data_IF_919923214089
#
_entry.id   IF_919923214089
#
_cell.length_a   1.000
_cell.length_b   1.000
_cell.length_c   1.000
_cell.angle_alpha   90.00
_cell.angle_beta   90.00
_cell.angle_gamma   90.00
#
_symmetry.space_group_name_H-M   'P 1'
#
loop_
_entity.id
_entity.type
_entity.pdbx_description
1 polymer ?
#
# COMPACT_ATOMS: atom_id res chain seq x y z
N UNK A 1 -33.40 66.08 6.38
CA UNK A 1 -33.05 65.35 5.89
C UNK A 1 -31.71 64.42 5.88
N UNK A 2 -31.08 64.37 7.06
CA UNK A 2 -29.94 63.74 7.27
C UNK A 2 -29.69 62.79 7.98
N UNK A 3 -30.58 62.26 9.08
CA UNK A 3 -30.42 60.99 9.36
C UNK A 3 -31.16 59.73 9.29
N UNK A 4 -31.76 59.79 8.42
CA UNK A 4 -31.73 58.72 7.45
C UNK A 4 -31.08 57.48 7.02
N UNK A 5 -29.90 58.26 6.12
CA UNK A 5 -28.74 57.98 5.73
C UNK A 5 -27.67 57.18 6.37
N UNK A 6 -28.17 57.37 7.84
CA UNK A 6 -26.76 56.84 8.45
C UNK A 6 -27.12 56.10 9.25
N UNK A 7 -27.92 55.37 9.78
CA UNK A 7 -29.00 53.90 9.88
C UNK A 7 -29.11 53.11 9.15
N UNK A 8 -28.68 53.41 7.74
CA UNK A 8 -28.49 52.33 6.65
C UNK A 8 -26.70 51.84 6.49
N UNK A 9 -26.09 52.89 7.02
CA UNK A 9 -24.97 52.32 6.93
C UNK A 9 -24.19 51.37 7.89
N UNK A 10 -24.75 51.89 9.67
CA UNK A 10 -24.06 50.56 10.52
C UNK A 10 -25.12 49.36 10.15
N UNK A 11 -26.26 49.22 9.64
CA UNK A 11 -26.86 47.89 9.42
C UNK A 11 -25.87 47.48 8.27
N UNK A 12 -25.23 47.92 7.18
CA UNK A 12 -24.77 47.39 5.63
C UNK A 12 -23.61 47.25 6.47
N UNK A 13 -22.62 47.45 7.77
CA UNK A 13 -21.14 47.54 8.00
C UNK A 13 -21.40 45.98 8.81
N UNK A 14 -22.44 45.97 10.10
CA UNK A 14 -23.18 44.90 10.75
C UNK A 14 -23.41 43.72 9.95
N UNK A 15 -24.29 44.04 9.37
CA UNK A 15 -23.94 42.38 8.61
C UNK A 15 -22.93 41.77 7.61
N UNK A 16 -22.12 42.91 7.38
CA UNK A 16 -20.57 42.70 6.32
C UNK A 16 -20.16 42.26 7.73
N UNK A 17 -19.69 42.63 8.41
CA UNK A 17 -18.22 41.60 9.95
C UNK A 17 -19.01 40.84 10.34
N UNK A 18 -20.83 40.61 10.63
CA UNK A 18 -21.31 39.49 10.95
C UNK A 18 -21.04 38.17 9.62
N UNK A 19 -20.76 38.45 8.23
CA UNK A 19 -20.69 37.80 7.54
C UNK A 19 -18.89 37.47 7.11
N UNK A 20 -18.34 38.22 7.48
CA UNK A 20 -17.11 38.02 7.58
C UNK A 20 -16.71 37.11 8.85
N UNK A 21 -17.10 37.06 10.31
CA UNK A 21 -17.56 36.30 11.28
C UNK A 21 -18.12 34.98 10.55
N UNK A 22 -19.05 34.85 9.81
CA UNK A 22 -19.40 33.36 9.11
C UNK A 22 -18.33 32.90 8.14
N UNK A 23 -17.93 33.66 7.35
CA UNK A 23 -16.72 33.22 6.47
C UNK A 23 -15.34 32.97 7.17
N UNK A 24 -15.28 33.25 8.23
CA UNK A 24 -14.07 32.93 9.18
C UNK A 24 -14.77 31.86 9.60
N UNK A 25 -15.06 31.02 9.63
CA UNK A 25 -15.51 29.58 10.35
C UNK A 25 -14.19 29.32 10.79
N UNK A 26 -13.75 29.37 11.46
CA UNK A 26 -12.00 29.31 12.70
C UNK A 26 -12.08 27.49 12.18
N UNK A 27 -11.48 26.99 11.12
CA UNK A 27 -10.74 25.28 11.54
C UNK A 27 -10.26 25.28 12.86
N UNK A 28 -11.11 25.46 14.18
CA UNK A 28 -10.08 24.59 14.98
C UNK A 28 -10.82 23.81 14.80
N UNK A 29 -10.19 22.75 14.41
CA UNK A 29 -9.84 21.45 13.97
C UNK A 29 -9.60 21.21 15.39
N UNK A 30 -9.98 21.60 17.05
CA UNK A 30 -10.05 20.94 18.30
C UNK A 30 -10.20 19.41 17.48
N UNK A 31 -8.41 18.93 17.84
CA UNK A 31 -8.92 17.32 17.62
C UNK A 31 -9.32 16.91 19.36
N UNK A 32 -10.59 16.61 19.54
CA UNK A 32 -11.46 15.95 20.21
C UNK A 32 -11.03 14.70 19.96
N UNK A 33 -10.68 14.60 21.49
CA UNK A 33 -10.24 13.24 21.48
C UNK A 33 -11.66 12.36 20.86
N UNK A 34 -11.13 11.53 20.18
CA UNK A 34 -12.03 10.52 19.47
C UNK A 34 -12.54 9.03 20.89
N UNK A 35 -13.63 9.77 21.41
CA UNK A 35 -14.19 8.64 22.69
C UNK A 35 -14.75 7.42 22.53
N UNK A 36 -14.70 6.40 21.80
CA UNK A 36 -15.63 5.34 21.96
C UNK A 36 -16.80 5.25 23.02
N UNK A 37 -18.17 5.47 21.84
CA UNK A 37 -19.43 5.44 22.76
C UNK A 37 -19.72 4.77 23.82
N UNK A 38 -19.97 4.86 24.86
CA UNK A 38 -20.20 4.10 26.29
C UNK A 38 -20.84 2.74 25.92
N UNK A 39 -21.97 2.22 24.64
CA UNK A 39 -22.40 1.49 24.62
C UNK A 39 -21.59 0.31 23.62
N UNK A 40 -20.68 0.61 23.49
CA UNK A 40 -19.71 -0.28 22.47
C UNK A 40 -18.86 -0.86 22.83
N UNK A 41 -17.87 -1.26 22.53
CA UNK A 41 -16.73 -2.02 22.61
C UNK A 41 -16.04 -1.80 21.23
N UNK A 42 -14.82 -1.02 21.22
CA UNK A 42 -14.00 -0.02 20.09
C UNK A 42 -12.72 -0.85 20.02
N UNK A 43 -12.36 -0.78 18.90
CA UNK A 43 -10.63 -1.04 18.69
C UNK A 43 -10.21 0.05 17.51
N UNK A 44 -8.70 0.32 17.60
CA UNK A 44 -8.25 1.35 16.87
C UNK A 44 -7.50 0.53 15.62
N UNK A 45 -8.01 1.39 14.42
CA UNK A 45 -6.93 0.60 13.28
C UNK A 45 -6.64 1.99 12.34
N UNK A 46 -5.79 1.99 11.13
CA UNK A 46 -5.78 2.66 10.11
C UNK A 46 -6.40 2.00 8.44
N UNK A 47 -6.46 3.40 8.06
CA UNK A 47 -6.75 3.16 6.43
C UNK A 47 -5.79 2.85 5.82
N UNK A 48 -5.67 1.27 5.25
CA UNK A 48 -4.84 1.14 4.10
C UNK A 48 -4.51 1.92 3.27
N UNK A 49 -2.94 1.67 2.92
CA UNK A 49 -2.56 2.22 1.16
C UNK A 49 -2.87 1.42 0.11
N UNK A 50 -2.51 1.74 -0.99
CA UNK A 50 -3.00 0.72 -2.30
C UNK A 50 -4.64 0.62 -2.51
N UNK A 51 -5.40 1.08 -2.06
CA UNK A 51 -6.97 0.82 -1.89
C UNK A 51 -7.43 2.01 -2.95
N UNK A 52 -7.78 1.70 -4.15
CA UNK A 52 -8.39 2.33 -4.69
C UNK A 52 -9.85 3.11 -3.38
N UNK A 53 -9.81 3.88 -2.79
CA UNK A 53 -10.66 4.35 -2.61
C UNK A 53 -12.07 4.91 -3.13
N UNK A 54 -12.57 3.55 -3.95
CA UNK A 54 -13.75 3.35 -3.96
C UNK A 54 -14.92 3.73 -2.64
N UNK A 55 -14.84 4.71 -1.94
CA UNK A 55 -15.80 5.51 -1.16
C UNK A 55 -16.81 5.35 -2.22
N UNK A 56 -17.59 4.46 -2.85
CA UNK A 56 -18.81 5.05 -3.41
C UNK A 56 -19.92 5.61 -2.50
N UNK A 57 -19.87 7.04 -2.58
CA UNK A 57 -20.78 7.76 -1.92
C UNK A 57 -21.80 6.82 -1.53
N UNK A 58 -22.18 6.98 -0.11
CA UNK A 58 -23.17 6.11 0.57
C UNK A 58 -23.46 6.42 2.25
N UNK A 59 -23.28 8.26 1.88
CA UNK A 59 -24.24 8.99 2.71
C UNK A 59 -24.40 10.05 1.41
N UNK A 60 -25.97 9.74 1.24
CA UNK A 60 -26.34 11.41 0.08
C UNK A 60 -26.62 12.83 1.38
N UNK A 61 -26.32 12.54 2.62
CA UNK A 61 -26.27 13.54 3.37
C UNK A 61 -25.00 14.51 3.37
N UNK A 62 -23.71 13.91 3.37
CA UNK A 62 -22.17 14.33 3.06
C UNK A 62 -21.97 14.56 2.02
N UNK A 63 -22.82 16.17 1.89
CA UNK A 63 -22.57 17.08 1.22
C UNK A 63 -20.80 17.52 1.46
N UNK A 64 -20.13 17.62 0.84
CA UNK A 64 -19.04 18.77 0.90
C UNK A 64 -17.65 18.79 2.03
N UNK A 65 -17.59 17.58 2.71
CA UNK A 65 -16.63 17.24 3.76
C UNK A 65 -15.32 16.53 3.56
N UNK A 66 -14.53 16.47 4.04
CA UNK A 66 -13.06 15.87 3.76
C UNK A 66 -13.40 14.09 3.96
N UNK A 67 -12.75 13.41 3.49
CA UNK A 67 -12.54 11.92 3.00
C UNK A 67 -11.64 11.36 3.61
N UNK A 68 -11.71 10.15 5.02
CA UNK A 68 -10.40 9.76 5.32
C UNK A 68 -9.51 9.20 4.23
N UNK A 69 -8.49 9.42 5.13
CA UNK A 69 -7.05 9.22 4.01
C UNK A 69 -6.78 8.54 3.78
N UNK A 70 -5.56 7.61 3.62
CA UNK A 70 -4.51 6.88 3.52
C UNK A 70 -3.58 7.02 5.47
N UNK A 71 -3.66 6.27 6.08
CA UNK A 71 -3.05 6.07 7.68
C UNK A 71 -4.44 6.96 8.50
N UNK A 72 -5.33 7.54 7.84
CA UNK A 72 -5.69 8.21 9.14
C UNK A 72 -6.90 6.60 10.19
N UNK A 73 -6.48 7.23 11.27
CA UNK A 73 -6.67 6.38 11.91
C UNK A 73 -8.50 6.62 12.35
N UNK A 74 -8.57 5.32 12.72
CA UNK A 74 -10.57 4.63 12.33
C UNK A 74 -11.22 3.99 13.74
N UNK A 75 -11.93 3.97 14.35
CA UNK A 75 -12.23 3.54 15.63
C UNK A 75 -13.58 2.42 14.89
N UNK A 76 -13.29 1.38 14.82
CA UNK A 76 -14.24 0.11 14.61
C UNK A 76 -14.92 0.20 16.13
N UNK A 77 -16.67 -0.09 15.48
CA UNK A 77 -16.91 -0.55 16.48
C UNK A 77 -17.18 -1.79 16.51
N UNK A 78 -16.97 -2.49 17.85
CA UNK A 78 -17.94 -4.06 18.01
C UNK A 78 -19.22 -4.33 19.06
N UNK A 79 -19.98 -5.20 18.99
CA UNK A 79 -20.91 -5.75 19.81
C UNK A 79 -20.12 -6.02 21.38
N UNK A 80 -20.98 -6.19 21.73
CA UNK A 80 -20.25 -6.92 23.34
C UNK A 80 -19.60 -8.26 22.85
N UNK A 81 -19.79 -9.15 22.08
CA UNK A 81 -19.08 -10.49 21.76
C UNK A 81 -17.99 -10.29 21.02
N UNK A 82 -18.20 -8.94 20.71
CA UNK A 82 -16.86 -8.40 20.21
C UNK A 82 -16.81 -8.43 18.62
N UNK A 83 -17.86 -8.66 18.38
CA UNK A 83 -17.68 -8.77 16.40
C UNK A 83 -18.17 -7.19 16.17
N UNK A 84 -17.55 -7.41 14.96
CA UNK A 84 -18.04 -5.41 14.27
C UNK A 84 -18.94 -5.45 13.68
N UNK A 85 -19.72 -4.35 13.84
CA UNK A 85 -20.94 -3.78 13.61
C UNK A 85 -21.14 -3.47 12.14
N UNK A 86 -21.37 -4.52 10.94
CA UNK A 86 -21.78 -4.57 9.57
C UNK A 86 -22.77 -4.07 9.43
N UNK A 87 -22.93 -3.26 8.29
CA UNK A 87 -24.16 -2.92 7.64
C UNK A 87 -23.95 -3.58 6.22
N UNK A 88 -25.54 -4.27 6.01
CA UNK A 88 -25.54 -4.45 4.22
C UNK A 88 -25.42 -3.30 3.92
N UNK A 89 -24.52 -3.17 2.77
CA UNK A 89 -25.29 -2.30 1.26
C UNK A 89 -25.88 -2.74 0.22
N UNK A 90 -25.14 -4.29 -0.28
CA UNK A 90 -25.74 -5.11 -1.57
C UNK A 90 -26.22 -6.18 -1.50
N UNK A 91 -25.96 -6.94 -1.99
CA UNK A 91 -26.01 -8.45 -2.16
C UNK A 91 -24.46 -8.77 -2.21
N UNK A 92 -24.54 -9.74 -0.86
CA UNK A 92 -23.19 -10.17 -0.31
C UNK A 92 -22.23 -8.87 -0.19
N UNK A 93 -22.44 -7.67 -0.16
CA UNK A 93 -21.75 -6.04 0.01
C UNK A 93 -21.82 -5.88 1.44
N UNK A 94 -21.03 -5.72 2.65
CA UNK A 94 -21.30 -5.85 3.80
C UNK A 94 -20.09 -4.58 4.23
N UNK A 95 -20.22 -3.18 4.91
CA UNK A 95 -19.15 -2.29 5.33
C UNK A 95 -19.44 -2.28 7.06
N UNK A 96 -18.15 -1.44 7.34
CA UNK A 96 -18.62 -1.66 8.99
C UNK A 96 -18.85 -0.24 9.60
N UNK A 97 -19.26 -0.42 10.16
CA UNK A 97 -19.58 1.03 11.03
C UNK A 97 -18.52 1.80 11.98
N UNK A 98 -17.86 2.39 11.77
CA UNK A 98 -16.72 2.99 12.03
C UNK A 98 -17.01 4.82 12.93
N UNK A 99 -15.80 5.17 13.50
CA UNK A 99 -15.95 6.76 13.75
C UNK A 99 -14.12 7.35 13.08
N UNK A 100 -14.52 8.18 12.60
CA UNK A 100 -13.56 9.13 11.82
C UNK A 100 -13.80 10.42 12.49
N UNK A 101 -12.77 10.54 12.80
CA UNK A 101 -12.53 12.17 13.10
C UNK A 101 -13.83 12.44 14.33
N UNK A 102 -14.14 12.11 14.77
CA UNK A 102 -15.64 12.10 15.83
C UNK A 102 -17.28 12.02 14.57
N UNK A 103 -16.66 11.20 14.03
CA UNK A 103 -17.67 11.21 13.15
C UNK A 103 -18.32 9.67 12.51
N UNK A 104 -19.53 9.39 12.94
CA UNK A 104 -19.77 8.17 12.32
C UNK A 104 -19.20 7.80 10.40
N UNK A 105 -18.64 6.73 9.86
CA UNK A 105 -18.70 6.51 8.44
C UNK A 105 -18.65 4.91 8.51
N UNK A 106 -18.64 4.58 7.21
CA UNK A 106 -19.14 3.37 6.36
C UNK A 106 -17.85 2.85 5.89
N UNK A 107 -16.79 2.37 5.78
CA UNK A 107 -15.56 1.49 5.69
C UNK A 107 -16.06 0.31 5.20
N UNK A 108 -15.56 -0.19 3.52
CA UNK A 108 -15.39 -1.78 3.40
C UNK A 108 -14.04 -1.99 4.45
N UNK A 109 -13.98 -3.25 4.79
CA UNK A 109 -13.20 -3.50 5.75
C UNK A 109 -11.85 -4.31 5.29
N UNK A 110 -11.57 -4.23 3.86
CA UNK A 110 -10.69 -4.11 2.76
C UNK A 110 -10.29 -2.54 3.09
N UNK A 111 -10.30 -1.68 3.71
CA UNK A 111 -9.75 -0.28 3.69
C UNK A 111 -8.95 -0.36 4.59
N UNK A 112 -9.09 -1.35 5.51
CA UNK A 112 -8.66 -1.40 6.96
C UNK A 112 -7.27 -2.19 7.48
N UNK A 113 -6.41 -1.95 8.05
CA UNK A 113 -5.42 -2.67 8.67
C UNK A 113 -6.21 -3.94 9.24
N UNK A 114 -7.02 -3.72 10.23
CA UNK A 114 -7.70 -5.40 10.43
C UNK A 114 -7.80 -5.81 9.82
N UNK A 115 -7.27 -7.52 10.10
CA UNK A 115 -8.01 -8.69 9.65
C UNK A 115 -6.91 -9.29 8.54
N UNK A 116 -6.12 -7.46 8.23
CA UNK A 116 -4.80 -8.28 7.70
C UNK A 116 -4.18 -9.10 8.21
N UNK A 117 -3.40 -10.66 7.29
CA UNK A 117 -2.83 -11.21 7.86
C UNK A 117 -1.16 -10.66 7.68
N UNK A 118 -0.11 -11.23 9.06
CA UNK A 118 0.73 -10.62 8.78
C UNK A 118 1.47 -12.49 8.69
N UNK A 119 2.88 -12.27 8.80
CA UNK A 119 3.46 -13.47 9.17
C UNK A 119 5.04 -13.33 10.01
N UNK A 120 5.45 -13.89 11.04
CA UNK A 120 6.37 -14.26 11.76
C UNK A 120 7.70 -14.01 10.72
N UNK A 121 8.78 -13.49 11.03
CA UNK A 121 9.85 -12.94 9.83
C UNK A 121 10.51 -14.35 10.30
N UNK A 122 11.50 -15.06 8.99
CA UNK A 122 11.64 -16.54 8.95
C UNK A 122 12.99 -16.48 9.35
N UNK A 123 13.81 -15.29 9.84
CA UNK A 123 15.37 -15.86 10.44
C UNK A 123 15.03 -15.57 12.22
N UNK A 124 14.11 -15.43 12.52
CA UNK A 124 14.32 -14.66 14.39
C UNK A 124 13.10 -15.39 14.97
N UNK A 125 12.56 -15.91 15.97
CA UNK A 125 11.36 -16.13 16.87
C UNK A 125 10.84 -14.82 17.18
N UNK A 126 9.92 -14.31 17.28
CA UNK A 126 9.19 -13.29 17.71
C UNK A 126 8.30 -13.71 19.43
N UNK A 127 8.34 -11.96 19.85
CA UNK A 127 7.50 -12.06 21.76
C UNK A 127 6.72 -11.37 21.58
N UNK A 128 5.53 -12.57 21.87
CA UNK A 128 4.40 -12.03 22.30
C UNK A 128 4.31 -11.30 23.44
N UNK A 129 4.06 -9.98 23.65
CA UNK A 129 3.77 -8.89 25.04
C UNK A 129 2.56 -9.45 25.48
N UNK A 130 2.18 -8.55 26.92
CA UNK A 130 1.00 -8.18 27.26
C UNK A 130 0.38 -6.90 27.19
N UNK A 131 1.11 -5.59 26.45
CA UNK A 131 0.74 -4.71 26.79
C UNK A 131 1.69 -3.94 25.26
N UNK A 132 1.62 -2.83 24.34
CA UNK A 132 2.21 -2.55 23.45
C UNK A 132 3.20 -1.31 24.37
N UNK A 133 3.92 -1.71 24.97
CA UNK A 133 4.88 -0.91 25.63
C UNK A 133 6.48 -1.17 25.48
N UNK A 134 7.69 -0.93 25.55
CA UNK A 134 8.87 -1.41 25.85
C UNK A 134 9.26 -1.60 27.29
N UNK A 135 7.92 -1.53 27.92
CA UNK A 135 8.32 -2.12 29.14
C UNK A 135 7.82 -3.90 29.41
N UNK A 136 6.82 -4.29 28.07
CA UNK A 136 6.14 -4.97 28.68
C UNK A 136 6.72 -6.30 28.70
N UNK A 137 6.05 -7.28 29.30
CA UNK A 137 6.33 -8.84 29.84
C UNK A 137 6.24 -9.51 28.94
N UNK A 138 6.98 -10.43 28.28
CA UNK A 138 6.62 -11.08 27.09
C UNK A 138 5.42 -12.32 27.90
N UNK A 139 4.54 -12.88 27.26
CA UNK A 139 3.39 -13.68 27.29
C UNK A 139 4.16 -15.04 26.88
N UNK A 140 5.15 -15.10 25.72
CA UNK A 140 5.37 -16.48 25.14
C UNK A 140 5.96 -15.97 23.92
N UNK A 141 6.94 -16.67 23.00
CA UNK A 141 7.55 -17.04 21.90
C UNK A 141 6.80 -17.38 21.12
N UNK A 142 6.39 -17.05 19.87
CA UNK A 142 5.90 -17.14 18.75
C UNK A 142 6.79 -18.03 17.52
N UNK A 143 6.78 -18.96 17.24
CA UNK A 143 7.79 -19.61 16.29
C UNK A 143 7.82 -18.67 15.18
N UNK A 144 8.96 -18.77 13.98
CA UNK A 144 9.16 -17.87 12.50
C UNK A 144 8.31 -18.82 11.91
N UNK A 145 7.71 -17.86 10.83
CA UNK A 145 7.07 -17.98 9.71
C UNK A 145 5.85 -18.84 10.30
N UNK A 146 4.96 -18.13 10.95
CA UNK A 146 3.97 -18.05 11.59
C UNK A 146 2.86 -16.86 11.12
N UNK A 147 1.54 -17.00 10.52
CA UNK A 147 0.34 -16.10 9.79
C UNK A 147 -0.08 -16.20 11.05
N UNK A 148 -0.33 -14.61 11.26
CA UNK A 148 -0.90 -13.93 12.37
C UNK A 148 -2.33 -12.80 11.94
N UNK A 149 -3.27 -13.32 12.68
CA UNK A 149 -4.06 -12.60 11.52
C UNK A 149 -4.30 -11.32 12.96
N UNK A 150 -4.61 -9.97 12.17
CA UNK A 150 -4.44 -8.68 13.11
C UNK A 150 -5.41 -8.31 13.81
N UNK A 151 -5.83 -8.20 14.93
CA UNK A 151 -6.93 -7.49 15.86
C UNK A 151 -6.87 -6.36 15.88
N UNK A 152 -5.44 -5.27 16.16
CA UNK A 152 -5.12 -3.94 16.92
C UNK A 152 -3.72 -3.45 16.02
N UNK A 153 -3.81 -2.54 15.82
CA UNK A 153 -2.80 -1.87 15.52
C UNK A 153 -2.64 -0.69 16.14
N UNK A 154 -0.79 -0.16 16.65
CA UNK A 154 -0.69 0.99 17.42
C UNK A 154 -0.12 2.40 16.47
N UNK A 155 0.09 1.94 15.20
CA UNK A 155 0.53 2.57 14.31
C UNK A 155 -0.04 1.87 12.73
N UNK A 156 -0.30 2.75 11.81
CA UNK A 156 -0.40 2.25 10.64
C UNK A 156 0.88 0.58 10.32
N UNK A 157 0.11 -0.17 9.03
CA UNK A 157 1.00 -1.35 9.82
C UNK A 157 2.28 -1.19 8.67
N UNK A 158 2.17 -0.04 7.70
CA UNK A 158 3.03 0.41 6.40
C UNK A 158 4.08 1.18 6.96
N UNK A 159 4.03 1.44 8.14
CA UNK A 159 4.63 2.52 9.05
C UNK A 159 6.08 1.42 9.87
N UNK A 160 6.11 0.27 9.52
CA UNK A 160 7.32 -0.28 10.38
C UNK A 160 7.34 0.06 11.84
N UNK A 161 6.48 0.28 12.62
CA UNK A 161 6.92 0.96 13.89
C UNK A 161 5.33 1.01 14.72
N UNK A 162 5.62 0.88 16.24
CA UNK A 162 4.44 0.08 17.49
C UNK A 162 4.62 -1.18 17.38
N UNK A 163 3.03 -1.82 17.92
CA UNK A 163 2.27 -3.08 18.03
C UNK A 163 1.78 -3.18 17.19
N UNK A 164 1.16 -4.37 17.22
CA UNK A 164 0.24 -5.40 16.09
C UNK A 164 -0.46 -6.27 17.18
N UNK A 165 -1.53 -6.25 17.82
CA UNK A 165 -2.47 -7.38 18.67
C UNK A 165 -2.77 -8.50 17.53
N UNK A 166 -2.18 -8.92 18.17
CA UNK A 166 -2.87 -11.13 17.50
C UNK A 166 -3.08 -11.74 18.73
N UNK A 167 -3.69 -13.04 17.99
CA UNK A 167 -4.49 -14.29 18.68
C UNK A 167 -3.18 -15.30 18.30
N UNK A 168 -2.35 -15.95 19.18
CA UNK A 168 -1.52 -16.77 18.88
C UNK A 168 -2.13 -18.29 19.81
N UNK A 169 -2.21 -19.49 19.65
CA UNK A 169 -3.01 -20.76 20.15
C UNK A 169 -3.32 -19.84 21.52
N UNK A 170 -4.70 -19.45 21.40
CA UNK A 170 -5.18 -18.79 22.25
C UNK A 170 -4.93 -17.78 23.86
N UNK A 171 -3.84 -17.00 23.19
CA UNK A 171 -3.30 -15.76 23.81
C UNK A 171 -3.42 -14.68 22.85
N UNK A 172 -4.16 -13.90 23.46
CA UNK A 172 -4.19 -12.75 22.57
C UNK A 172 -2.67 -11.74 23.43
N UNK A 173 -2.10 -11.18 22.80
CA UNK A 173 -0.89 -9.85 23.21
C UNK A 173 -0.53 -9.36 22.17
N UNK A 174 0.17 -8.85 22.27
CA UNK A 174 1.19 -7.80 20.92
C UNK A 174 2.57 -7.71 20.95
N UNK A 175 2.40 -8.08 19.39
CA UNK A 175 3.94 -8.53 18.90
C UNK A 175 4.29 -6.96 17.93
N UNK A 176 5.81 -6.90 18.26
CA UNK A 176 6.36 -5.47 17.48
C UNK A 176 6.19 -5.34 16.03
N UNK A 177 5.77 -4.44 15.57
CA UNK A 177 5.70 -4.63 13.98
C UNK A 177 6.15 -4.94 13.16
N UNK A 178 8.33 -4.29 13.56
CA UNK A 178 8.79 -4.76 13.23
C UNK A 178 9.63 -6.00 13.03
N UNK A 179 8.98 -7.04 13.60
CA UNK A 179 9.03 -8.36 13.89
C UNK A 179 8.01 -9.46 12.88
N UNK A 180 7.43 -8.49 12.51
CA UNK A 180 6.69 -9.35 11.30
C UNK A 180 6.27 -8.85 9.95
N UNK A 181 6.09 -9.47 8.76
CA UNK A 181 6.07 -9.51 7.77
C UNK A 181 4.91 -9.77 6.95
N UNK A 182 4.07 -8.97 5.96
CA UNK A 182 2.88 -8.46 5.23
C UNK A 182 2.62 -9.64 4.09
N UNK A 183 2.26 -10.94 5.03
CA UNK A 183 2.30 -12.63 4.81
C UNK A 183 3.26 -13.15 3.71
N UNK A 184 3.51 -12.37 2.59
CA UNK A 184 3.97 -12.87 1.30
C UNK A 184 5.56 -12.14 1.23
N UNK A 185 5.80 -10.76 1.76
CA UNK A 185 6.37 -9.97 1.58
C UNK A 185 6.96 -9.62 2.96
N UNK A 186 8.57 -9.75 3.35
CA UNK A 186 9.28 -9.38 4.56
C UNK A 186 9.60 -8.17 4.60
N UNK A 187 9.55 -7.58 5.47
CA UNK A 187 8.74 -6.96 5.81
C UNK A 187 10.13 -5.54 5.82
N UNK A 188 11.55 -5.69 5.60
CA UNK A 188 12.42 -5.04 5.23
C UNK A 188 12.17 -4.17 3.76
N UNK A 189 11.59 -4.94 3.28
CA UNK A 189 11.62 -4.53 1.75
C UNK A 189 9.92 -3.70 1.51
N UNK A 190 8.94 -4.05 2.36
CA UNK A 190 7.82 -2.99 2.24
C UNK A 190 7.56 -1.92 1.96
N UNK A 191 9.18 -0.95 2.10
CA UNK A 191 8.89 0.37 1.63
C UNK A 191 10.14 0.76 0.93
N UNK A 192 11.32 -0.36 0.35
CA UNK A 192 12.20 -0.21 -0.41
C UNK A 192 11.81 -0.20 -1.74
N UNK A 193 11.86 0.57 -2.53
CA UNK A 193 12.03 0.40 -4.11
C UNK A 193 12.71 -0.65 -4.80
N UNK A 194 12.37 -0.66 -6.32
CA UNK A 194 13.21 -1.77 -6.68
C UNK A 194 14.62 -1.62 -7.16
N UNK A 195 15.00 0.00 -6.98
CA UNK A 195 16.13 0.41 -7.12
C UNK A 195 16.99 0.38 -6.03
N UNK A 196 16.53 0.14 -4.69
CA UNK A 196 17.23 -0.08 -3.85
C UNK A 196 16.90 -1.74 -3.16
N UNK A 197 16.71 -2.12 -3.97
CA UNK A 197 16.31 -3.50 -3.50
C UNK A 197 17.26 -4.36 -4.58
N UNK A 198 17.13 -3.94 -5.41
CA UNK A 198 18.43 -4.50 -6.53
C UNK A 198 19.73 -4.14 -6.30
N UNK A 199 20.02 -3.01 -5.95
CA UNK A 199 21.51 -2.37 -6.12
C UNK A 199 22.37 -3.40 -5.28
N UNK A 200 22.08 -4.08 -3.97
CA UNK A 200 23.67 -5.32 -3.64
C UNK A 200 23.63 -6.48 -4.50
N UNK A 201 23.04 -6.59 -5.54
CA UNK A 201 23.00 -7.88 -6.21
C UNK A 201 23.03 -7.81 -7.45
N UNK A 202 24.04 -8.90 -7.94
CA UNK A 202 23.67 -9.12 -9.55
C UNK A 202 23.03 -10.66 -9.47
N UNK A 203 22.26 -10.42 -10.74
CA UNK A 203 21.71 -12.03 -10.92
C UNK A 203 21.11 -11.74 -12.74
N UNK A 204 20.60 -13.48 -12.37
CA UNK A 204 20.55 -13.76 -13.97
C UNK A 204 19.66 -13.66 -14.21
N UNK A 205 18.43 -13.12 -15.55
CA UNK A 205 17.33 -13.47 -15.65
C UNK A 205 17.32 -14.18 -17.09
N UNK A 206 16.21 -14.73 -16.87
CA UNK A 206 16.27 -15.61 -17.96
C UNK A 206 14.71 -15.48 -18.86
N UNK A 207 14.62 -15.89 -19.94
CA UNK A 207 13.23 -15.90 -20.39
C UNK A 207 13.21 -16.55 -21.93
N UNK A 208 12.12 -17.20 -21.82
CA UNK A 208 12.25 -18.83 -23.05
C UNK A 208 11.95 -18.79 -24.16
N UNK A 209 10.63 -18.00 -24.60
CA UNK A 209 10.15 -17.90 -25.42
C UNK A 209 11.14 -17.27 -26.74
N UNK A 210 11.84 -16.05 -26.03
CA UNK A 210 12.69 -15.76 -27.18
C UNK A 210 14.24 -16.17 -26.76
N UNK A 211 14.02 -16.74 -25.79
CA UNK A 211 15.44 -17.40 -25.26
C UNK A 211 16.54 -15.89 -24.54
N UNK A 212 15.79 -15.31 -23.91
CA UNK A 212 16.49 -13.72 -23.44
C UNK A 212 17.39 -14.54 -22.19
N UNK A 213 18.85 -14.40 -21.84
CA UNK A 213 19.56 -14.06 -20.99
C UNK A 213 20.00 -12.93 -20.92
N UNK A 214 20.00 -12.33 -19.81
CA UNK A 214 20.27 -11.22 -18.92
C UNK A 214 21.28 -11.57 -18.04
N UNK A 215 22.47 -10.98 -17.63
CA UNK A 215 23.07 -10.56 -16.16
C UNK A 215 23.58 -9.06 -15.70
N UNK A 216 22.58 -8.94 -14.65
CA UNK A 216 22.25 -7.40 -14.69
C UNK A 216 22.88 -7.39 -13.43
N UNK A 217 23.53 -6.14 -13.44
CA UNK A 217 24.41 -5.47 -11.88
C UNK A 217 22.94 -4.68 -11.65
N UNK A 218 22.19 -4.98 -10.16
CA UNK A 218 21.40 -4.28 -9.70
C UNK A 218 21.32 -3.00 -9.27
N UNK A 219 22.79 -2.37 -9.33
CA UNK A 219 22.74 -1.49 -8.92
C UNK A 219 22.77 -0.45 -10.80
N UNK A 220 21.89 0.18 -11.05
CA UNK A 220 21.14 1.30 -11.46
C UNK A 220 20.94 0.13 -13.06
N UNK A 221 20.63 -0.52 -12.49
CA UNK A 221 20.16 -2.28 -13.23
C UNK A 221 20.95 -2.18 -14.96
N UNK A 222 21.84 -2.53 -14.45
CA UNK A 222 23.07 -2.61 -15.65
C UNK A 222 23.04 -3.49 -15.71
N UNK A 223 23.25 -3.76 -17.29
CA UNK A 223 23.16 -5.19 -17.98
C UNK A 223 24.25 -5.36 -18.32
N UNK A 224 25.41 -6.32 -17.98
CA UNK A 224 26.59 -6.96 -17.90
C UNK A 224 27.08 -7.90 -19.28
N UNK A 225 25.57 -8.94 -19.61
CA UNK A 225 26.05 -9.73 -20.32
C UNK A 225 24.57 -9.66 -21.14
N UNK A 226 24.31 -9.78 -22.54
CA UNK A 226 22.70 -9.66 -22.98
C UNK A 226 22.63 -10.75 -24.19
N UNK A 227 22.02 -11.92 -24.39
CA UNK A 227 21.85 -12.67 -25.07
C UNK A 227 20.45 -12.69 -25.80
N UNK A 228 20.12 -13.12 -26.80
CA UNK A 228 18.77 -12.89 -27.47
C UNK A 228 19.00 -14.33 -28.23
N UNK A 229 18.28 -15.50 -28.32
CA UNK A 229 18.93 -16.64 -29.32
C UNK A 229 20.51 -17.22 -29.31
N UNK A 230 21.10 -16.85 -28.58
CA UNK A 230 22.55 -16.62 -27.60
C UNK A 230 22.95 -15.60 -29.12
N UNK A 231 22.85 -14.59 -29.50
CA UNK A 231 23.22 -13.92 -30.43
C UNK A 231 23.15 -12.58 -29.28
N UNK A 232 24.79 -12.27 -29.38
CA UNK A 232 25.01 -10.89 -28.26
C UNK A 232 23.89 -9.56 -29.03
N UNK A 233 23.00 -9.04 -27.52
CA UNK A 233 22.21 -7.99 -27.87
C UNK A 233 22.95 -6.75 -26.81
N UNK A 234 22.59 -5.66 -27.59
CA UNK A 234 22.33 -4.26 -26.16
C UNK A 234 21.49 -4.31 -25.29
N UNK A 235 21.86 -3.65 -24.43
CA UNK A 235 20.75 -3.75 -23.37
C UNK A 235 20.65 -1.75 -23.07
N UNK A 236 18.92 -1.08 -22.67
CA UNK A 236 19.04 0.11 -21.67
C UNK A 236 17.92 -0.55 -20.94
N UNK A 237 18.39 0.27 -19.69
CA UNK A 237 17.11 -0.07 -19.08
C UNK A 237 16.33 1.25 -18.33
N UNK A 238 15.10 1.14 -17.96
CA UNK A 238 14.27 2.32 -17.64
C UNK A 238 13.48 1.93 -16.40
N UNK A 239 12.93 2.91 -15.54
CA UNK A 239 12.44 2.53 -14.42
C UNK A 239 10.63 2.73 -14.88
N UNK A 240 9.51 1.96 -14.68
CA UNK A 240 8.06 2.58 -15.00
C UNK A 240 7.22 1.82 -13.67
N UNK A 241 6.26 1.85 -14.06
CA UNK A 241 5.06 0.80 -13.34
C UNK A 241 4.49 -0.82 -14.67
N UNK A 242 4.55 -1.77 -13.67
CA UNK A 242 4.11 -3.03 -14.41
C UNK A 242 2.90 -3.16 -15.38
N UNK A 243 3.39 -3.46 -16.65
CA UNK A 243 2.43 -3.72 -17.54
C UNK A 243 1.42 -4.68 -17.43
N UNK A 244 1.17 -5.76 -16.50
CA UNK A 244 0.44 -6.91 -16.05
C UNK A 244 0.50 -7.14 -14.80
N UNK A 245 -0.57 -7.41 -14.37
CA UNK A 245 -1.19 -7.98 -12.79
C UNK A 245 -1.29 -6.26 -11.95
N UNK A 246 -0.78 -6.09 -10.87
CA UNK A 246 -1.01 -5.23 -9.53
C UNK A 246 -0.17 -4.20 -10.19
N UNK A 247 -0.61 -3.13 -10.15
CA UNK A 247 0.20 -2.07 -10.63
C UNK A 247 1.71 -1.65 -9.64
N UNK A 248 2.59 -2.26 -9.96
CA UNK A 248 3.93 -2.46 -8.98
C UNK A 248 4.81 -1.23 -9.55
N UNK A 249 6.02 -1.27 -9.55
CA UNK A 249 7.16 -0.66 -9.67
C UNK A 249 7.56 -2.46 -10.32
N UNK A 250 8.33 -1.42 -12.04
CA UNK A 250 9.22 -2.32 -12.20
C UNK A 250 10.01 -1.94 -13.23
N UNK A 251 11.41 -2.69 -13.61
CA UNK A 251 11.96 -2.29 -14.40
C UNK A 251 11.86 -2.73 -15.83
N UNK A 252 12.10 -2.06 -16.67
CA UNK A 252 12.13 -2.15 -18.49
C UNK A 252 13.91 -1.76 -18.73
N UNK A 253 13.95 -3.57 -19.87
CA UNK A 253 15.05 -3.41 -20.88
C UNK A 253 14.52 -3.42 -22.06
N UNK A 254 15.05 -2.32 -22.75
CA UNK A 254 14.74 -2.17 -24.26
C UNK A 254 16.16 -3.12 -24.66
N UNK A 255 15.94 -4.08 -25.16
CA UNK A 255 16.92 -4.88 -25.84
C UNK A 255 16.96 -4.77 -27.36
N UNK A 256 18.13 -4.54 -28.23
CA UNK A 256 18.42 -4.81 -29.53
C UNK A 256 19.51 -5.57 -30.28
N UNK A 257 19.27 -6.30 -31.04
CA UNK A 257 19.97 -7.47 -31.85
C UNK A 257 20.65 -6.70 -33.40
N UNK A 258 21.91 -6.35 -33.49
CA UNK A 258 22.21 -5.57 -34.55
C UNK A 258 21.46 -5.89 -35.91
N UNK A 259 20.84 -5.66 -36.48
CA UNK A 259 19.76 -5.71 -37.69
C UNK A 259 18.66 -6.79 -37.75
N UNK A 260 18.54 -6.90 -36.29
CA UNK A 260 17.49 -7.67 -35.70
C UNK A 260 16.00 -7.17 -35.05
N UNK A 261 15.34 -7.87 -34.41
CA UNK A 261 14.00 -7.21 -33.97
C UNK A 261 14.57 -6.75 -32.50
N UNK A 262 13.59 -5.72 -32.69
CA UNK A 262 14.31 -5.13 -30.97
C UNK A 262 12.71 -5.75 -29.88
N UNK A 263 13.40 -6.26 -28.27
CA UNK A 263 12.52 -6.65 -27.76
C UNK A 263 12.26 -5.63 -26.41
N UNK A 264 11.78 -5.97 -25.77
CA UNK A 264 11.17 -5.09 -24.21
C UNK A 264 11.04 -6.40 -23.01
N UNK A 265 11.63 -6.15 -22.40
CA UNK A 265 11.37 -7.40 -21.26
C UNK A 265 11.23 -6.39 -20.06
N UNK A 266 10.73 -7.08 -19.12
CA UNK A 266 10.23 -6.51 -17.65
C UNK A 266 10.28 -7.31 -16.27
N UNK A 267 11.25 -6.52 -15.41
CA UNK A 267 11.23 -7.53 -14.25
C UNK A 267 10.35 -6.41 -13.15
N UNK A 268 9.26 -7.07 -12.41
CA UNK A 268 8.31 -6.55 -11.71
C UNK A 268 9.00 -6.71 -10.34
N UNK A 269 8.35 -5.60 -9.42
CA UNK A 269 8.91 -5.54 -8.23
C UNK A 269 8.78 -6.62 -7.28
N UNK A 270 7.52 -7.61 -7.42
CA UNK A 270 6.91 -8.71 -6.49
C UNK A 270 7.65 -9.80 -7.24
N UNK A 271 8.52 -10.29 -8.49
CA UNK A 271 9.53 -11.01 -8.68
C UNK A 271 10.41 -11.16 -8.25
N UNK A 272 11.12 -9.53 -8.42
CA UNK A 272 12.27 -9.85 -7.87
C UNK A 272 12.46 -10.13 -5.96
N UNK A 273 10.81 -9.50 -5.75
CA UNK A 273 11.23 -9.99 -3.96
C UNK A 273 10.77 -11.06 -3.69
N UNK A 274 9.91 -12.14 -4.32
CA UNK A 274 10.04 -13.62 -4.33
C UNK A 274 11.36 -14.16 -4.24
N UNK A 275 12.13 -13.63 -5.19
CA UNK A 275 13.62 -14.15 -5.38
C UNK A 275 13.92 -14.18 -3.71
N UNK A 276 14.36 -12.52 -3.31
CA UNK A 276 14.69 -12.37 -2.58
C UNK A 276 14.50 -12.74 -1.35
N UNK A 277 13.31 -13.04 -1.32
CA UNK A 277 12.18 -13.96 0.52
C UNK A 277 13.10 -15.36 -0.04
N UNK A 278 13.11 -16.32 -1.20
CA UNK A 278 14.00 -17.33 -1.23
C UNK A 278 15.25 -17.30 -0.86
N UNK A 279 16.30 -16.32 -0.61
CA UNK A 279 17.43 -16.31 -0.27
C UNK A 279 17.26 -16.14 1.00
N UNK A 280 16.67 -15.11 1.69
CA UNK A 280 16.24 -15.17 3.19
C UNK A 280 16.34 -16.27 4.23
N UNK A 281 15.17 -17.22 3.12
CA UNK A 281 14.41 -18.64 3.55
C UNK A 281 15.88 -19.51 3.26
N UNK A 282 17.10 -19.27 3.05
CA UNK A 282 18.19 -19.68 2.60
C UNK A 282 17.77 -20.96 1.60
N UNK A 283 16.36 -21.61 0.72
CA UNK A 283 16.31 -21.68 -0.44
C UNK A 283 17.28 -21.87 -1.42
N UNK A 284 17.51 -20.62 -2.09
CA UNK A 284 18.65 -20.54 -2.71
C UNK A 284 19.88 -19.71 -2.35
N UNK A 285 20.43 -19.60 -2.82
CA UNK A 285 22.06 -18.64 -2.57
C UNK A 285 22.03 -17.28 -3.39
N UNK A 286 23.23 -16.55 -3.23
CA UNK A 286 22.82 -15.35 -4.08
C UNK A 286 23.20 -15.09 -5.65
N UNK A 287 23.99 -16.35 -5.72
CA UNK A 287 24.36 -17.02 -7.35
C UNK A 287 22.72 -17.44 -7.89
N UNK A 288 21.71 -17.95 -7.12
CA UNK A 288 20.81 -18.59 -8.03
C UNK A 288 19.75 -17.36 -8.28
N UNK A 289 20.30 -16.15 -7.82
CA UNK A 289 19.18 -14.95 -7.77
C UNK A 289 18.75 -15.31 -9.05
N UNK A 290 17.37 -15.45 -9.75
CA UNK A 290 16.90 -15.57 -11.36
C UNK A 290 15.34 -14.78 -10.86
N UNK A 291 15.44 -13.34 -11.21
CA UNK A 291 13.62 -12.92 -11.23
C UNK A 291 13.30 -13.32 -12.20
N UNK A 292 12.00 -13.94 -12.61
CA UNK A 292 10.98 -13.91 -13.87
C UNK A 292 11.62 -12.72 -14.09
N UNK A 293 11.64 -12.68 -15.53
CA UNK A 293 11.65 -11.72 -16.67
C UNK A 293 10.12 -11.81 -17.66
N UNK A 294 9.69 -11.30 -18.41
CA UNK A 294 8.74 -11.10 -19.34
C UNK A 294 9.00 -10.43 -20.56
N UNK A 295 9.04 -10.62 -21.54
CA UNK A 295 9.37 -10.02 -22.47
C UNK A 295 8.38 -10.29 -23.62
N UNK A 296 8.28 -8.62 -24.62
CA UNK A 296 7.82 -9.03 -25.61
C UNK A 296 8.82 -8.33 -27.07
N UNK A 297 7.64 -8.67 -28.17
CA UNK A 297 8.61 -7.70 -29.46
C UNK A 297 8.07 -6.28 -28.70
N UNK A 298 9.09 -4.94 -29.71
CA UNK A 298 8.76 -3.87 -29.12
C UNK A 298 8.14 -3.73 -30.64
N UNK A 299 7.12 -3.75 -31.49
CA UNK A 299 6.85 -3.02 -32.35
C UNK A 299 6.34 -1.74 -32.29
N UNK A 300 7.72 -1.03 -32.76
CA UNK A 300 7.23 0.30 -32.56
C UNK A 300 6.16 0.78 -33.46
N UNK A 301 5.26 1.92 -33.08
CA UNK A 301 4.03 2.12 -34.04
C UNK A 301 4.52 2.34 -35.56
N UNK A 302 4.44 1.15 -36.69
CA UNK A 302 4.40 1.70 -37.99
C UNK A 302 3.15 2.33 -38.06
N UNK A 303 3.67 3.89 -38.08
CA UNK A 303 2.37 4.46 -39.32
C UNK A 303 2.38 4.07 -40.52
N UNK A 304 1.42 3.14 -40.79
CA UNK A 304 1.38 2.82 -42.10
C UNK A 304 0.54 4.22 -42.75
N UNK A 305 1.43 4.56 -43.68
CA UNK A 305 0.90 5.99 -44.82
C UNK A 305 0.56 4.99 -45.48
N UNK A 306 -1.44 5.11 -45.81
CA UNK A 306 -1.64 5.20 -46.82
C UNK A 306 -2.23 6.38 -47.78
N UNK A 307 -0.97 6.18 -48.81
CA UNK A 307 -1.10 6.57 -50.04
C UNK A 307 -2.11 5.38 -50.22
N UNK A 308 -3.57 6.49 -50.44
CA UNK A 308 -4.71 5.70 -51.33
C UNK A 308 -4.27 7.13 -52.59
N UNK A 309 -3.57 6.58 -53.85
CA UNK A 309 -3.73 7.49 -54.36
C UNK A 309 -5.11 7.03 -54.73
N UNK A 310 -6.41 8.61 -55.38
CA UNK A 310 -7.03 8.59 -56.35
C UNK A 310 -6.94 8.93 -57.92
N UNK A 311 -6.52 7.79 -58.64
CA UNK A 311 -7.05 8.35 -59.98
C UNK A 311 -8.06 8.51 -60.04
#
# INVERSE_FOLDING_TARGET
>A
MKDFKRKNLFKKVGIFLLSLFLLNGSDLLKNEPIICPKSYNCLTTYISPGTILLARELDLSVIWHSRPQHFDKIILLTDKSGKFIEIKIDKNVYYYKAIWNGREVLLSRFYLDTSKKLRTLSNKTVQLYDEPSPSAKTVMIIPKNIPLEVIENTHPLTQNSGYVKVNYNDKVGWVKRISLSDDEFDIRFHQMNLENLASPYTFYAKENDFKVELNIIGRGFVVSDCKIGGVECSASSRMGKSSFGMPEEAVYFDLSVNGGQSHVCEIRRVDFVGELQRLIQEDITEEELDPFINCSLNDGESEEEKSDELE
#
